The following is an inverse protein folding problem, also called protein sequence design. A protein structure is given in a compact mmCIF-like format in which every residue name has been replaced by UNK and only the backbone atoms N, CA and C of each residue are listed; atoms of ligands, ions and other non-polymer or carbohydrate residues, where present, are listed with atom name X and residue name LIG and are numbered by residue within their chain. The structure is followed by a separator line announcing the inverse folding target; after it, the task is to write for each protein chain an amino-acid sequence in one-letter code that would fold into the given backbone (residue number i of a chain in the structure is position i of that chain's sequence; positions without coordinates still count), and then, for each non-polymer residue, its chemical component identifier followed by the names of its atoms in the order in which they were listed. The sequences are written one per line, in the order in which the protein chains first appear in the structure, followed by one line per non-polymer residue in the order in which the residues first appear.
data_IF_015714288280
#
_entry.id   IF_015714288280
#
_cell.length_a   1.000
_cell.length_b   1.000
_cell.length_c   1.000
_cell.angle_alpha   90.00
_cell.angle_beta   90.00
_cell.angle_gamma   90.00
#
_symmetry.space_group_name_H-M   'P 1'
#
loop_
_entity.id
_entity.type
_entity.pdbx_description
1 polymer ?
#
# COMPACT_ATOMS: atom_id res chain seq x y z
N UNK A 1 11.38 0.43 -0.99
CA UNK A 1 10.94 -0.90 -1.21
C UNK A 1 10.88 -1.66 0.74
N UNK A 2 10.30 -0.87 1.58
CA UNK A 2 10.21 -1.30 3.04
C UNK A 2 11.44 -1.12 3.84
N UNK A 3 12.33 -0.92 3.95
CA UNK A 3 14.01 -0.35 4.46
C UNK A 3 13.31 0.38 5.26
N UNK A 4 13.13 1.20 5.32
CA UNK A 4 12.50 2.88 5.95
C UNK A 4 12.26 2.76 6.94
N UNK A 5 10.37 1.64 7.11
CA UNK A 5 9.90 0.97 7.83
C UNK A 5 10.19 0.14 8.72
N UNK A 6 11.43 -0.62 8.70
CA UNK A 6 11.70 -1.40 9.42
C UNK A 6 12.68 -0.85 10.84
N UNK A 7 13.76 0.51 9.83
CA UNK A 7 14.35 1.15 11.00
C UNK A 7 13.46 2.03 11.79
N UNK A 8 12.39 2.90 11.21
CA UNK A 8 11.61 2.94 12.09
C UNK A 8 10.71 2.48 13.06
N UNK A 9 10.24 0.97 13.01
CA UNK A 9 9.84 0.26 13.97
C UNK A 9 10.41 -0.10 15.04
N UNK A 10 12.05 -0.36 14.77
CA UNK A 10 13.19 -0.77 15.35
C UNK A 10 13.57 0.31 16.02
N UNK A 11 13.69 1.52 16.03
CA UNK A 11 13.56 2.90 16.56
C UNK A 11 12.74 3.47 17.49
N UNK A 12 11.35 2.98 17.14
CA UNK A 12 10.05 2.67 18.05
C UNK A 12 10.09 1.92 18.95
N UNK A 13 10.79 1.07 19.07
CA UNK A 13 10.58 -0.40 19.96
C UNK A 13 9.22 -1.22 19.85
N UNK A 14 9.12 -1.53 18.61
CA UNK A 14 7.82 -2.47 18.05
C UNK A 14 8.25 -3.76 18.96
N UNK A 15 7.72 -4.13 19.41
CA UNK A 15 7.84 -5.78 19.72
C UNK A 15 7.36 -6.72 19.61
N UNK A 16 6.56 -6.57 18.81
CA UNK A 16 5.62 -7.76 17.34
C UNK A 16 4.70 -6.70 16.43
N UNK A 17 4.84 -7.28 15.69
CA UNK A 17 4.04 -6.57 14.31
C UNK A 17 3.29 -7.81 13.10
N UNK A 18 2.29 -7.79 12.61
CA UNK A 18 1.95 -8.78 11.97
C UNK A 18 1.82 -8.24 10.32
N UNK A 19 2.01 -9.05 8.95
CA UNK A 19 1.62 -8.20 7.96
C UNK A 19 0.36 -8.03 7.43
N UNK A 20 0.77 -6.89 6.78
CA UNK A 20 -0.39 -6.37 6.24
C UNK A 20 -0.39 -6.76 4.73
N UNK A 21 -1.88 -6.05 4.16
CA UNK A 21 -1.84 -6.15 2.62
C UNK A 21 -0.31 -5.35 1.45
N UNK A 22 -0.05 -4.37 2.39
CA UNK A 22 1.13 -3.65 1.72
C UNK A 22 2.47 -4.41 1.89
N UNK A 23 2.30 -5.09 2.91
CA UNK A 23 3.76 -5.49 2.90
C UNK A 23 4.49 -6.31 2.30
N UNK A 24 3.52 -6.79 1.50
CA UNK A 24 3.92 -8.05 -0.17
C UNK A 24 3.70 -6.85 -1.44
N UNK A 25 3.68 -5.95 -1.38
CA UNK A 25 3.73 -4.90 -2.57
C UNK A 25 5.43 -5.32 -3.20
N UNK A 26 5.90 -5.02 -2.50
CA UNK A 26 7.39 -5.79 -3.16
C UNK A 26 7.68 -7.44 -3.68
N UNK A 27 6.60 -8.39 -3.38
CA UNK A 27 6.61 -9.83 -3.07
C UNK A 27 6.91 -10.58 -1.52
N UNK A 28 7.09 -11.71 -1.24
CA UNK A 28 7.43 -12.49 -0.28
C UNK A 28 8.55 -12.30 0.06
N UNK A 29 9.60 -12.43 -1.24
CA UNK A 29 11.22 -12.51 -0.96
C UNK A 29 11.31 -11.53 -0.02
N UNK A 30 10.96 -10.35 -0.98
CA UNK A 30 11.20 -8.44 -0.28
C UNK A 30 10.74 -8.53 1.01
N UNK A 31 10.03 -9.12 1.27
CA UNK A 31 9.10 -8.83 3.01
C UNK A 31 10.24 -10.69 4.01
N UNK A 32 10.60 -11.32 3.31
CA UNK A 32 11.67 -12.19 3.76
C UNK A 32 12.87 -11.75 4.22
N UNK A 33 13.22 -10.40 3.32
CA UNK A 33 14.69 -9.86 3.49
C UNK A 33 14.60 -8.47 4.78
N UNK A 34 13.15 -8.16 4.44
CA UNK A 34 13.31 -7.37 5.32
C UNK A 34 13.19 -7.29 6.78
N UNK A 35 11.76 -8.88 7.17
CA UNK A 35 12.44 -9.61 8.61
C UNK A 35 13.43 -10.20 8.97
N UNK A 36 14.65 -10.37 7.98
CA UNK A 36 15.51 -11.14 8.46
C UNK A 36 16.71 -10.04 9.44
N UNK A 37 17.11 -11.05 10.61
CA UNK A 37 18.29 -10.38 11.51
C UNK A 37 19.64 -9.83 10.48
N UNK A 38 20.28 -8.90 11.05
CA UNK A 38 19.59 -7.96 11.35
C UNK A 38 19.46 -6.59 10.82
N UNK A 39 18.59 -5.39 11.02
CA UNK A 39 18.60 -4.64 10.31
C UNK A 39 20.07 -3.86 9.99
N UNK A 40 20.56 -3.23 9.08
CA UNK A 40 21.91 -2.26 8.90
C UNK A 40 21.25 -0.69 9.20
N UNK A 41 21.40 0.05 9.44
CA UNK A 41 21.39 1.39 9.71
C UNK A 41 22.01 2.12 8.75
N UNK A 42 22.12 2.11 7.45
CA UNK A 42 22.84 2.77 6.38
C UNK A 42 23.85 4.28 6.98
N UNK A 43 22.90 5.21 8.35
CA UNK A 43 22.91 6.51 8.33
C UNK A 43 23.53 6.26 9.72
N UNK A 44 23.96 5.11 10.47
CA UNK A 44 24.88 5.37 11.80
C UNK A 44 26.27 4.62 11.59
N UNK A 45 27.01 4.88 12.30
CA UNK A 45 27.98 4.03 12.15
C UNK A 45 28.72 3.67 13.34
N UNK A 46 29.40 2.88 13.76
CA UNK A 46 30.32 2.96 14.81
C UNK A 46 31.33 3.53 15.47
N UNK A 47 32.52 3.23 16.08
CA UNK A 47 33.17 4.14 16.93
C UNK A 47 34.68 3.41 15.56
N UNK A 48 34.42 2.77 14.75
CA UNK A 48 35.63 2.21 14.02
C UNK A 48 34.80 2.55 12.60
N UNK A 49 33.62 3.35 12.01
CA UNK A 49 33.21 3.84 10.93
C UNK A 49 32.49 2.85 9.86
N UNK A 50 32.26 1.72 10.78
CA UNK A 50 31.38 0.68 10.07
C UNK A 50 29.76 0.97 10.34
N UNK A 51 29.09 0.64 9.95
CA UNK A 51 27.75 0.82 9.63
C UNK A 51 27.32 -0.43 10.85
N UNK A 52 26.50 0.38 11.33
CA UNK A 52 25.65 -0.01 12.99
C UNK A 52 24.91 -0.86 12.43
N UNK A 53 24.99 -2.25 13.33
CA UNK A 53 23.79 -2.72 12.73
C UNK A 53 22.72 -2.93 13.87
N UNK A 54 21.55 -2.93 13.83
CA UNK A 54 20.29 -2.97 14.57
C UNK A 54 20.74 -3.96 15.83
N UNK A 55 20.69 -3.30 16.89
CA UNK A 55 20.48 -4.55 17.61
C UNK A 55 19.51 -5.29 17.55
N UNK A 56 19.90 -7.09 17.30
CA UNK A 56 19.50 -8.19 16.84
C UNK A 56 17.77 -7.75 16.81
N UNK A 57 16.94 -7.85 15.42
CA UNK A 57 15.50 -7.50 15.11
C UNK A 57 15.13 -7.73 16.27
N UNK A 58 14.44 -6.75 17.35
CA UNK A 58 13.74 -7.22 18.08
C UNK A 58 11.94 -7.65 17.77
N UNK A 59 11.45 -6.97 16.54
CA UNK A 59 10.44 -6.95 16.44
C UNK A 59 10.21 -8.47 15.78
N UNK A 60 8.76 -9.46 16.57
CA UNK A 60 8.41 -10.79 16.46
C UNK A 60 7.54 -10.67 15.23
N UNK A 61 7.72 -10.61 13.97
CA UNK A 61 6.49 -10.97 12.89
C UNK A 61 5.92 -11.78 12.66
N UNK A 62 4.63 -11.93 13.45
CA UNK A 62 3.62 -12.92 13.71
C UNK A 62 2.59 -12.93 12.68
N UNK A 63 2.20 -14.21 11.95
CA UNK A 63 1.10 -14.63 10.91
C UNK A 63 1.08 -16.26 10.86
N UNK A 64 -0.23 -16.69 11.45
CA UNK A 64 -0.72 -17.63 12.06
C UNK A 64 -1.05 -18.55 10.96
N UNK A 65 -1.75 -17.75 9.25
CA UNK A 65 -2.64 -18.41 9.03
C UNK A 65 -2.64 -18.62 7.62
N UNK A 66 -1.36 -17.76 7.01
CA UNK A 66 -0.99 -17.82 5.67
C UNK A 66 0.85 -18.65 6.05
N UNK A 67 0.84 -19.99 5.20
CA UNK A 67 1.94 -20.57 5.23
C UNK A 67 2.25 -20.45 4.04
N UNK A 68 3.97 -21.13 3.96
CA UNK A 68 4.54 -22.03 2.36
C UNK A 68 4.38 -23.62 2.57
N UNK A 69 5.08 -23.70 1.53
CA UNK A 69 4.82 -25.00 0.88
C UNK A 69 4.99 -26.12 1.78
N UNK A 70 5.96 -25.64 2.95
CA UNK A 70 6.20 -26.28 4.20
C UNK A 70 6.01 -26.38 4.80
N UNK A 71 4.31 -25.59 5.00
CA UNK A 71 3.67 -25.20 6.68
C UNK A 71 4.45 -24.11 7.68
N UNK A 72 5.25 -23.26 6.94
CA UNK A 72 5.67 -22.37 7.75
C UNK A 72 5.15 -21.09 7.23
N UNK A 73 4.84 -19.94 8.83
CA UNK A 73 4.30 -18.66 8.30
C UNK A 73 5.08 -18.61 7.09
N UNK A 74 4.60 -17.49 6.19
CA UNK A 74 5.24 -16.50 4.79
C UNK A 74 5.93 -15.53 5.69
N UNK A 75 7.26 -14.96 4.89
CA UNK A 75 7.89 -14.39 5.15
C UNK A 75 8.88 -14.02 6.41
N UNK A 76 9.21 -15.64 7.12
CA UNK A 76 10.06 -16.23 7.76
C UNK A 76 9.65 -15.58 9.28
N UNK A 77 8.03 -15.17 9.04
CA UNK A 77 7.21 -14.97 10.54
C UNK A 77 7.13 -16.07 11.66
N UNK A 78 6.81 -15.83 12.59
CA UNK A 78 6.06 -17.21 13.41
C UNK A 78 4.27 -17.45 13.97
N UNK A 79 4.40 -18.22 13.70
CA UNK A 79 3.15 -18.47 13.91
C UNK A 79 2.59 -17.85 15.26
N UNK A 80 3.49 -17.67 16.48
CA UNK A 80 2.78 -16.68 17.74
C UNK A 80 4.56 -16.56 18.50
N UNK A 81 4.08 -16.01 19.56
CA UNK A 81 5.37 -15.75 20.28
C UNK A 81 5.04 -15.50 21.69
N UNK A 82 5.85 -15.05 22.51
CA UNK A 82 5.63 -14.88 23.80
C UNK A 82 6.64 -14.34 24.72
N UNK A 83 6.37 -13.16 25.11
CA UNK A 83 6.89 -12.33 25.71
C UNK A 83 6.13 -12.34 27.65
N UNK A 84 7.64 -11.56 28.03
CA UNK A 84 7.43 -11.94 29.52
C UNK A 84 7.36 -10.61 30.07
N UNK A 85 5.99 -10.30 30.83
CA UNK A 85 6.36 -8.58 31.27
C UNK A 85 5.76 -8.79 32.94
N UNK A 86 6.74 -7.50 33.77
CA UNK A 86 5.98 -7.49 34.62
C UNK A 86 5.56 -9.00 35.28
N UNK A 87 6.20 -10.05 35.56
CA UNK A 87 5.47 -11.21 35.86
C UNK A 87 4.82 -11.97 35.59
N UNK A 88 4.00 -11.65 34.23
CA UNK A 88 3.03 -12.56 33.36
C UNK A 88 3.90 -12.74 32.05
N UNK A 89 3.52 -13.46 31.70
CA UNK A 89 3.18 -13.97 30.08
C UNK A 89 2.14 -13.95 29.63
N UNK A 90 3.03 -12.64 28.11
CA UNK A 90 1.47 -12.36 27.09
C UNK A 90 1.91 -13.32 26.07
N UNK A 91 1.32 -14.06 25.76
CA UNK A 91 0.99 -14.66 24.04
C UNK A 91 1.01 -13.96 22.81
N UNK A 92 1.19 -13.48 21.75
CA UNK A 92 0.64 -12.95 20.39
C UNK A 92 0.62 -13.85 19.60
N UNK A 93 -0.33 -13.87 18.72
CA UNK A 93 -1.26 -15.01 17.78
C UNK A 93 -1.46 -13.69 16.54
N UNK A 94 -1.44 -14.00 15.23
CA UNK A 94 -1.52 -12.69 14.14
C UNK A 94 -2.46 -13.51 13.27
N UNK A 95 -3.44 -13.14 12.66
CA UNK A 95 -4.22 -13.48 11.59
C UNK A 95 -4.53 -12.69 10.84
N UNK A 96 -4.81 -12.71 9.44
CA UNK A 96 -4.78 -11.76 8.03
C UNK A 96 -6.08 -12.10 7.11
N UNK A 97 -6.70 -11.54 6.64
CA UNK A 97 -7.44 -12.01 5.09
C UNK A 97 -6.84 -12.35 4.00
N UNK A 98 -7.09 -13.22 2.92
CA UNK A 98 -6.22 -13.96 2.44
C UNK A 98 -5.64 -13.06 1.26
N UNK A 99 -5.16 -11.82 1.64
CA UNK A 99 -4.47 -11.08 0.43
C UNK A 99 -3.69 -11.22 0.10
N UNK A 100 -3.20 -12.40 -0.62
CA UNK A 100 -2.17 -13.04 -1.47
C UNK A 100 -3.26 -12.97 -2.85
N UNK A 101 -4.21 -12.97 -2.77
CA UNK A 101 -5.61 -13.42 -3.69
C UNK A 101 -5.71 -11.84 -4.38
N UNK A 102 -6.18 -10.96 -3.10
CA UNK A 102 -6.90 -9.64 -3.68
C UNK A 102 -5.97 -8.47 -3.69
N UNK A 103 -4.59 -8.53 -2.95
CA UNK A 103 -3.50 -7.74 -3.41
C UNK A 103 -2.55 -8.07 -4.92
N UNK A 104 -2.22 -7.33 -5.68
CA UNK A 104 -1.21 -7.02 -6.74
C UNK A 104 -0.56 -8.68 -7.10
N UNK A 105 -0.57 -9.14 -5.76
CA UNK A 105 0.57 -10.23 -6.08
C UNK A 105 0.66 -11.53 -6.79
N UNK A 106 -0.86 -11.51 -7.45
CA UNK A 106 -1.23 -11.74 -8.70
C UNK A 106 -0.45 -11.63 -9.85
N UNK A 107 0.34 -10.27 -10.13
CA UNK A 107 0.89 -10.03 -10.46
C UNK A 107 2.02 -9.35 -10.87
N UNK A 108 2.81 -8.48 -9.71
CA UNK A 108 4.41 -8.85 -9.30
C UNK A 108 4.46 -10.41 -8.96
N UNK A 109 3.56 -11.54 -8.90
CA UNK A 109 3.73 -12.90 -8.52
C UNK A 109 5.38 -13.35 -9.02
N UNK A 110 6.17 -13.10 -8.31
CA UNK A 110 7.36 -14.20 -8.20
C UNK A 110 6.90 -15.57 -8.53
N UNK A 111 7.45 -16.28 -9.23
CA UNK A 111 7.11 -17.73 -8.89
C UNK A 111 6.93 -17.99 -8.00
N UNK A 112 7.14 -17.97 -6.12
CA UNK A 112 7.05 -17.91 -5.42
C UNK A 112 6.22 -17.74 -4.71
N UNK A 113 4.88 -16.68 -5.12
CA UNK A 113 4.33 -15.87 -4.30
C UNK A 113 2.65 -17.10 -4.50
N UNK A 114 2.67 -18.23 -5.50
CA UNK A 114 1.36 -18.96 -5.76
C UNK A 114 1.93 -20.13 -5.01
N UNK A 115 2.94 -20.35 -4.15
CA UNK A 115 2.98 -21.17 -3.08
C UNK A 115 2.81 -21.20 -1.62
N UNK A 116 1.79 -19.87 -1.34
CA UNK A 116 0.78 -19.87 -0.41
C UNK A 116 0.04 -20.96 -0.16
N UNK A 117 -0.50 -21.82 1.12
CA UNK A 117 -1.55 -21.94 1.30
C UNK A 117 -2.12 -21.19 2.64
N UNK A 118 -3.38 -20.63 2.46
CA UNK A 118 -4.09 -20.06 3.47
C UNK A 118 -5.02 -20.93 4.37
N UNK A 119 -4.73 -20.85 5.32
CA UNK A 119 -5.27 -21.65 6.49
C UNK A 119 -6.58 -20.58 7.17
N UNK A 120 -8.17 -21.18 7.09
CA UNK A 120 -9.19 -20.55 7.95
C UNK A 120 -8.74 -19.82 9.24
N UNK A 121 -8.65 -18.27 9.31
CA UNK A 121 -8.27 -17.29 10.15
C UNK A 121 -8.62 -17.88 11.72
N UNK A 122 -10.02 -18.18 11.86
CA UNK A 122 -10.56 -18.30 12.69
C UNK A 122 -9.93 -19.55 13.57
N UNK A 123 -10.03 -20.57 12.83
CA UNK A 123 -9.42 -21.88 13.13
C UNK A 123 -8.07 -21.83 13.45
N UNK A 124 -6.83 -21.42 12.59
CA UNK A 124 -6.20 -20.91 12.98
C UNK A 124 -5.08 -20.55 14.17
N UNK A 125 -6.27 -19.26 14.39
CA UNK A 125 -6.13 -18.32 15.54
C UNK A 125 -6.60 -18.91 16.99
N UNK A 126 -7.80 -19.70 16.82
CA UNK A 126 -8.28 -20.60 18.12
C UNK A 126 -7.08 -21.27 18.22
N UNK A 127 -6.81 -22.66 17.39
CA UNK A 127 -5.34 -23.41 17.72
C UNK A 127 -4.41 -22.88 18.17
N UNK A 128 -3.39 -21.69 17.85
CA UNK A 128 -2.43 -20.71 18.67
C UNK A 128 -2.98 -20.49 19.51
N UNK A 129 -4.38 -19.71 20.39
CA UNK A 129 -4.24 -19.39 21.23
C UNK A 129 -4.33 -20.51 22.03
N UNK A 130 -4.95 -21.51 21.85
CA UNK A 130 -5.30 -23.07 22.87
C UNK A 130 -3.86 -23.55 22.77
N UNK A 131 -2.64 -23.40 22.22
CA UNK A 131 -1.43 -23.98 22.07
C UNK A 131 -0.46 -23.12 23.09
N UNK A 132 -0.57 -21.86 22.92
CA UNK A 132 0.21 -20.73 23.95
C UNK A 132 -0.43 -21.01 25.51
N UNK A 133 -1.68 -21.72 25.45
CA UNK A 133 -2.31 -21.40 27.05
C UNK A 133 -1.79 -22.62 27.24
N UNK A 134 -1.93 -23.64 26.94
CA UNK A 134 -1.61 -25.11 27.41
C UNK A 134 -0.30 -25.73 27.39
N UNK A 135 0.38 -25.12 26.19
CA UNK A 135 1.86 -25.52 26.59
C UNK A 135 2.94 -24.57 26.61
N UNK A 136 2.38 -23.34 26.54
CA UNK A 136 3.43 -22.35 26.38
C UNK A 136 3.20 -21.32 28.24
N UNK A 137 2.10 -21.74 28.69
CA UNK A 137 1.48 -21.26 29.91
C UNK A 137 1.16 -19.57 30.08
N UNK A 138 1.02 -19.32 28.76
CA UNK A 138 0.29 -17.90 28.81
C UNK A 138 -0.64 -17.52 29.51
N UNK A 139 -0.73 -15.97 30.19
CA UNK A 139 -1.58 -15.74 31.09
C UNK A 139 -2.62 -14.84 30.45
N UNK A 140 -2.21 -14.07 29.73
CA UNK A 140 -2.96 -13.06 28.41
C UNK A 140 -2.34 -14.14 26.97
N UNK A 141 -3.81 -13.53 26.08
CA UNK A 141 -3.24 -13.80 25.12
C UNK A 141 -4.10 -12.69 23.87
N UNK A 142 -3.08 -12.04 22.84
CA UNK A 142 -3.22 -10.99 22.33
C UNK A 142 -3.51 -11.50 21.19
N UNK A 143 -4.21 -10.93 19.76
CA UNK A 143 -4.64 -11.14 18.75
C UNK A 143 -4.27 -9.64 17.90
N UNK A 144 -3.24 -10.33 16.80
CA UNK A 144 -3.35 -9.17 15.72
C UNK A 144 -4.16 -9.16 14.32
N UNK A 145 -4.48 -8.67 13.81
CA UNK A 145 -5.05 -8.65 12.41
C UNK A 145 -4.90 -7.41 11.78
N UNK A 146 -4.52 -7.59 10.35
CA UNK A 146 -4.53 -6.33 9.30
C UNK A 146 -6.02 -7.08 8.59
N UNK A 147 -7.29 -6.72 8.71
CA UNK A 147 -8.54 -6.84 8.54
C UNK A 147 -9.46 -5.93 8.45
N UNK A 148 -10.57 -5.72 7.53
CA UNK A 148 -11.66 -4.90 7.54
C UNK A 148 -12.08 -5.06 8.83
N UNK A 149 -12.84 -4.09 9.54
CA UNK A 149 -13.83 -3.94 10.88
C UNK A 149 -14.72 -5.40 10.86
N UNK A 150 -14.85 -5.23 10.03
CA UNK A 150 -16.34 -6.44 10.15
C UNK A 150 -15.91 -7.68 10.27
N UNK A 151 -14.71 -7.91 9.34
CA UNK A 151 -13.76 -9.03 10.03
C UNK A 151 -13.14 -9.24 11.23
N UNK A 152 -12.55 -8.20 12.16
CA UNK A 152 -12.07 -7.93 13.29
C UNK A 152 -12.89 -8.27 14.15
N UNK A 153 -14.24 -7.88 13.78
CA UNK A 153 -15.58 -8.27 14.73
C UNK A 153 -16.07 -9.49 14.76
N UNK A 154 -15.71 -10.37 13.60
CA UNK A 154 -16.07 -11.68 13.34
C UNK A 154 -14.90 -12.53 14.12
N UNK A 155 -13.50 -12.25 14.39
CA UNK A 155 -12.87 -12.80 15.29
C UNK A 155 -12.98 -12.47 16.68
N UNK A 156 -12.97 -11.59 17.15
CA UNK A 156 -13.22 -10.65 18.33
C UNK A 156 -14.07 -11.49 19.17
N UNK A 157 -15.36 -12.23 18.30
CA UNK A 157 -16.80 -13.21 18.17
C UNK A 157 -16.16 -14.38 18.22
N UNK A 158 -15.43 -15.01 17.22
CA UNK A 158 -15.75 -16.69 16.95
C UNK A 158 -14.00 -17.16 17.56
N UNK A 159 -13.46 -16.56 18.00
CA UNK A 159 -12.13 -17.22 18.28
C UNK A 159 -12.34 -17.37 19.32
N UNK A 160 -11.74 -18.86 20.04
CA UNK A 160 -11.79 -18.86 21.46
C UNK A 160 -10.60 -18.42 22.22
N UNK A 161 -10.41 -18.63 23.31
CA UNK A 161 -8.84 -17.97 23.97
C UNK A 161 -8.10 -16.75 23.69
N UNK A 162 -8.38 -15.91 23.19
CA UNK A 162 -8.07 -14.42 22.66
C UNK A 162 -8.42 -13.91 23.67
N UNK A 163 -8.07 -12.67 24.73
CA UNK A 163 -8.26 -12.06 25.37
C UNK A 163 -8.82 -10.79 24.35
N UNK A 164 -7.85 -9.87 23.66
CA UNK A 164 -7.87 -8.63 23.17
C UNK A 164 -7.09 -8.94 21.48
N UNK A 165 -7.95 -8.16 21.27
CA UNK A 165 -6.91 -7.66 19.35
C UNK A 165 -6.72 -6.26 18.98
N UNK A 166 -5.55 -6.35 18.17
CA UNK A 166 -5.34 -5.24 17.93
C UNK A 166 -5.41 -4.98 16.15
N UNK A 167 -6.66 -4.50 15.90
CA UNK A 167 -7.17 -4.62 14.42
C UNK A 167 -6.52 -3.71 13.10
N UNK A 168 -6.74 -3.66 12.03
CA UNK A 168 -5.91 -2.69 11.06
C UNK A 168 -6.48 -2.44 10.04
N UNK A 169 -5.86 -2.33 8.80
CA UNK A 169 -6.67 -2.42 7.11
C UNK A 169 -7.41 -0.38 6.90
N UNK A 170 -8.40 -0.32 8.07
CA UNK A 170 -9.62 0.74 7.46
C UNK A 170 -8.94 2.26 7.59
N UNK A 171 -7.76 1.92 7.67
CA UNK A 171 -7.37 3.66 8.16
C UNK A 171 -8.08 4.65 8.92
N UNK A 172 -9.15 3.93 9.89
CA UNK A 172 -9.95 4.86 11.11
C UNK A 172 -9.72 4.26 12.30
N UNK A 173 -10.00 5.15 13.04
CA UNK A 173 -9.86 5.30 14.41
C UNK A 173 -11.21 4.51 14.93
N UNK A 174 -11.28 2.90 15.22
CA UNK A 174 -12.45 2.71 15.93
C UNK A 174 -12.12 1.51 16.95
N UNK A 175 -12.73 1.64 17.82
CA UNK A 175 -12.54 0.90 19.49
C UNK A 175 -14.14 -0.08 19.69
N UNK A 176 -13.69 -1.27 20.24
CA UNK A 176 -15.10 -2.14 20.94
C UNK A 176 -14.54 -2.68 21.90
N UNK A 177 -15.52 -3.78 22.69
CA UNK A 177 -15.08 -4.10 23.93
C UNK A 177 -14.14 -4.74 23.48
N UNK A 178 -13.71 -5.65 23.18
CA UNK A 178 -12.56 -6.54 22.78
C UNK A 178 -11.56 -6.30 21.65
N UNK A 179 -11.53 -4.78 21.12
CA UNK A 179 -10.65 -4.84 19.98
C UNK A 179 -10.34 -3.27 19.36
N UNK A 180 -9.24 -2.78 19.07
CA UNK A 180 -9.09 -1.05 18.51
C UNK A 180 -8.21 -1.63 17.62
N UNK A 181 -8.48 -0.77 16.71
CA UNK A 181 -7.93 -0.33 15.30
C UNK A 181 -7.59 1.04 15.97
N UNK A 182 -6.18 1.49 15.45
CA UNK A 182 -5.35 2.99 15.52
C UNK A 182 -5.44 4.02 14.53
N UNK A 183 -6.15 3.79 13.17
CA UNK A 183 -5.79 4.89 12.36
C UNK A 183 -4.69 4.41 10.96
N UNK A 184 -3.95 5.18 11.00
CA UNK A 184 -3.18 5.49 9.71
C UNK A 184 -2.15 6.17 10.08
N UNK A 185 -0.87 6.23 9.45
CA UNK A 185 -0.10 7.21 9.78
C UNK A 185 0.78 7.94 10.82
N UNK A 186 0.68 6.94 11.78
CA UNK A 186 0.93 6.91 13.67
C UNK A 186 -0.34 8.58 13.87
N UNK A 187 -0.87 8.86 13.41
CA UNK A 187 -1.93 9.83 13.54
C UNK A 187 -2.69 9.58 14.93
N UNK A 188 -2.57 8.39 15.13
CA UNK A 188 -3.56 7.61 16.37
C UNK A 188 -2.97 6.31 16.93
N UNK A 189 -2.57 6.84 18.16
CA UNK A 189 -2.51 5.49 19.44
C UNK A 189 -3.05 5.04 20.15
N UNK A 190 -3.35 3.38 20.72
CA UNK A 190 -3.86 3.31 21.46
C UNK A 190 -3.17 2.60 22.56
N UNK A 191 -3.09 2.82 24.15
CA UNK A 191 -2.37 2.65 24.91
C UNK A 191 -3.82 1.50 25.71
N UNK A 192 -2.84 0.38 25.81
CA UNK A 192 -4.29 -0.86 26.39
C UNK A 192 -3.88 -1.60 27.49
N UNK A 193 -4.80 -1.07 28.63
CA UNK A 193 -4.39 -1.36 29.81
C UNK A 193 -5.21 -2.62 30.25
N UNK A 194 -4.55 -3.80 30.96
CA UNK A 194 -5.36 -4.74 31.20
C UNK A 194 -4.81 -5.03 32.97
N UNK A 195 -5.70 -4.43 33.74
CA UNK A 195 -6.24 -5.54 35.01
C UNK A 195 -5.95 -6.70 35.17
N UNK A 196 -5.16 -7.42 35.70
CA UNK A 196 -5.01 -9.07 35.97
C UNK A 196 -5.16 -9.57 37.32
N UNK A 197 -5.76 -10.73 37.37
CA UNK A 197 -6.29 -11.05 39.16
C UNK A 197 -5.43 -12.73 38.90
N UNK A 198 -4.58 -12.62 39.65
CA UNK A 198 -3.81 -14.19 39.97
C UNK A 198 -4.36 -15.18 41.38
N UNK A 199 -5.50 -15.67 41.30
CA UNK A 199 -6.21 -16.82 42.01
C UNK A 199 -4.91 -18.10 41.60
N UNK A 200 -6.12 -19.52 41.25
CA UNK A 200 -5.42 -20.46 40.78
C UNK A 200 -4.87 -20.49 39.66
N UNK A 201 -6.15 -19.35 38.45
CA UNK A 201 -5.42 -19.18 37.31
C UNK A 201 -5.39 -17.36 37.48
N UNK A 202 -4.79 -17.23 36.43
CA UNK A 202 -5.29 -15.61 35.36
C UNK A 202 -6.11 -15.35 35.02
N UNK A 203 -6.57 -14.19 35.30
CA UNK A 203 -8.10 -13.65 35.12
C UNK A 203 -8.34 -12.06 34.54
N UNK A 204 -8.49 -11.60 33.11
CA UNK A 204 -8.16 -10.28 32.64
C UNK A 204 -9.64 -9.98 33.57
N UNK A 205 -9.80 -8.66 34.02
CA UNK A 205 -10.62 -7.94 35.18
C UNK A 205 -11.19 -6.88 34.62
N UNK A 206 -10.59 -6.36 33.69
CA UNK A 206 -10.92 -4.97 33.05
C UNK A 206 -9.60 -4.95 32.18
N UNK A 207 -10.29 -4.25 30.63
CA UNK A 207 -9.58 -3.31 29.68
C UNK A 207 -9.65 -2.49 29.67
N UNK A 208 -8.87 -1.00 30.12
CA UNK A 208 -8.91 0.34 29.75
C UNK A 208 -8.15 0.68 27.99
N UNK A 209 -8.65 1.58 27.42
CA UNK A 209 -7.57 2.10 25.86
C UNK A 209 -8.02 3.65 26.16
N UNK A 210 -7.10 4.05 25.90
CA UNK A 210 -6.56 5.58 25.77
C UNK A 210 -6.24 5.60 24.38
N UNK A 211 -7.37 6.52 23.88
CA UNK A 211 -6.57 7.10 22.48
C UNK A 211 -5.77 8.24 22.26
N UNK A 212 -4.83 8.05 22.31
CA UNK A 212 -3.59 9.22 21.97
C UNK A 212 -3.78 9.59 20.27
N UNK A 213 -4.20 11.33 20.19
CA UNK A 213 -3.93 11.73 18.58
C UNK A 213 -2.96 12.39 18.84
N UNK A 214 -2.18 12.71 17.64
CA UNK A 214 -1.02 13.47 17.10
C UNK A 214 -1.36 14.20 15.47
N UNK A 215 -1.58 15.51 15.81
CA UNK A 215 -1.84 16.21 15.11
C UNK A 215 -0.67 16.81 14.30
N UNK A 216 -0.79 16.94 12.97
CA UNK A 216 0.25 17.53 12.39
C UNK A 216 0.53 19.18 12.12
N UNK A 217 -0.90 19.33 12.59
CA UNK A 217 -1.36 21.01 12.78
C UNK A 217 -1.15 21.84 13.85
N UNK A 218 -1.43 20.10 14.97
CA UNK A 218 -1.27 20.62 16.21
C UNK A 218 0.32 19.93 16.82
N UNK A 219 1.34 19.68 16.37
CA UNK A 219 2.40 18.64 17.12
C UNK A 219 2.19 18.87 18.29
N UNK A 220 2.66 17.93 19.15
CA UNK A 220 2.99 17.68 20.15
C UNK A 220 4.25 18.37 20.53
N UNK A 221 3.99 18.79 21.58
CA UNK A 221 5.27 19.69 22.30
C UNK A 221 6.79 19.06 22.42
N UNK A 222 7.21 18.95 21.90
CA UNK A 222 9.07 18.38 22.20
C UNK A 222 9.93 18.99 22.91
N UNK A 223 10.62 18.65 24.00
CA UNK A 223 11.41 18.89 24.60
C UNK A 223 12.63 19.15 24.11
N UNK A 224 13.39 20.31 25.30
CA UNK A 224 14.21 20.82 24.78
C UNK A 224 15.49 19.89 24.23
N UNK A 225 15.61 19.21 25.30
CA UNK A 225 16.44 18.34 25.56
C UNK A 225 15.71 16.72 24.91
N UNK A 226 15.84 16.15 23.95
CA UNK A 226 15.29 15.02 23.38
C UNK A 226 15.90 13.81 24.13
N UNK A 227 14.96 13.14 24.70
CA UNK A 227 16.11 11.66 25.07
C UNK A 227 16.47 10.92 23.44
N UNK A 228 17.62 9.85 23.85
CA UNK A 228 18.85 9.24 22.75
C UNK A 228 17.81 8.77 21.57
N UNK A 229 17.05 8.11 21.73
CA UNK A 229 16.35 7.27 21.05
C UNK A 229 15.94 8.28 19.88
N UNK A 230 15.05 9.59 20.70
CA UNK A 230 14.06 10.40 19.82
C UNK A 230 15.22 11.18 18.86
N UNK A 231 16.28 11.48 19.72
CA UNK A 231 17.00 11.91 18.66
C UNK A 231 17.52 11.15 17.30
N UNK A 232 17.51 9.63 17.45
CA UNK A 232 18.01 8.86 16.47
C UNK A 232 16.74 8.91 15.65
N UNK A 233 15.69 8.76 16.63
CA UNK A 233 14.51 8.67 15.24
C UNK A 233 14.45 10.42 14.22
N UNK A 234 15.23 11.67 15.17
CA UNK A 234 15.29 12.22 14.43
C UNK A 234 16.21 12.77 13.18
N UNK A 235 17.28 12.12 13.31
CA UNK A 235 18.24 11.66 12.73
C UNK A 235 18.24 11.22 11.43
N UNK A 236 17.29 9.71 11.67
CA UNK A 236 16.86 9.01 10.88
C UNK A 236 15.60 9.62 9.84
N UNK A 237 15.00 10.26 10.16
CA UNK A 237 13.83 11.07 9.14
C UNK A 237 14.97 12.23 8.68
N UNK A 238 15.73 13.11 9.01
CA UNK A 238 16.29 14.00 8.08
C UNK A 238 17.36 12.79 7.05
N UNK A 239 17.59 11.92 7.36
CA UNK A 239 18.37 11.22 6.60
C UNK A 239 17.84 10.82 5.22
N UNK A 240 16.54 9.77 5.64
CA UNK A 240 15.44 9.90 4.45
C UNK A 240 14.83 11.05 3.57
N UNK A 241 14.85 12.12 4.32
CA UNK A 241 14.05 13.14 3.29
C UNK A 241 15.06 13.79 2.63
N UNK A 242 16.62 13.39 3.47
CA UNK A 242 17.90 13.86 2.29
C UNK A 242 18.16 12.95 1.28
N UNK A 243 17.69 12.07 1.48
CA UNK A 243 18.25 10.89 0.47
C UNK A 243 16.96 10.94 -0.45
N UNK A 244 15.55 10.92 -0.48
CA UNK A 244 14.64 11.22 -1.38
C UNK A 244 14.82 12.32 -1.79
N UNK A 245 15.04 13.55 -1.08
CA UNK A 245 15.23 14.72 -2.42
C UNK A 245 15.81 14.36 -3.27
N UNK A 246 17.31 13.81 -2.82
CA UNK A 246 18.58 13.93 -4.09
C UNK A 246 17.87 12.78 -4.98
N UNK A 247 16.97 11.75 -4.65
CA UNK A 247 16.75 10.24 -5.99
C UNK A 247 15.95 11.73 -6.41
N UNK A 248 14.92 12.26 -6.02
CA UNK A 248 13.56 12.73 -6.86
C UNK A 248 14.50 13.76 -7.55
N UNK A 249 15.97 14.51 -7.77
CA UNK A 249 16.54 15.80 -8.01
C UNK A 249 16.93 14.80 -9.59
N UNK A 250 17.12 13.54 -9.64
CA UNK A 250 17.71 12.88 -10.74
C UNK A 250 17.33 12.61 -12.25
N UNK A 251 17.95 13.84 -13.24
CA UNK A 251 17.49 13.87 -14.25
C UNK A 251 17.19 12.70 -15.50
N UNK A 252 15.72 12.62 -16.09
CA UNK A 252 15.25 11.03 -16.75
C UNK A 252 15.96 11.90 -18.12
N UNK A 253 15.60 12.83 -17.95
CA UNK A 253 15.75 13.48 -20.23
C UNK A 253 15.12 14.83 -19.83
N UNK A 254 15.52 15.83 -20.55
CA UNK A 254 14.84 16.85 -21.19
C UNK A 254 13.85 16.84 -22.81
N UNK A 255 12.81 18.02 -22.12
CA UNK A 255 11.90 18.34 -23.38
C UNK A 255 12.85 19.07 -23.95
N UNK A 256 12.80 19.49 -25.56
CA UNK A 256 13.18 20.77 -26.51
C UNK A 256 11.73 21.39 -26.69
N UNK A 257 11.56 22.74 -26.55
CA UNK A 257 10.41 23.57 -26.44
C UNK A 257 9.78 24.07 -25.79
N UNK A 258 9.96 23.02 -24.43
CA UNK A 258 9.65 24.01 -23.11
C UNK A 258 8.06 23.81 -22.89
N UNK A 259 8.19 23.78 -21.28
CA UNK A 259 6.76 22.87 -20.58
C UNK A 259 6.00 22.17 -21.03
N UNK A 260 5.69 20.99 -20.29
CA UNK A 260 5.06 19.95 -20.12
C UNK A 260 3.92 19.88 -18.46
N UNK A 261 2.69 20.51 -19.66
CA UNK A 261 1.47 20.58 -18.93
C UNK A 261 0.87 19.41 -18.26
N UNK A 262 0.84 18.82 -17.16
CA UNK A 262 0.25 17.76 -16.64
C UNK A 262 -0.30 17.91 -15.59
N UNK A 263 -1.37 19.05 -15.38
CA UNK A 263 -2.48 19.47 -14.90
C UNK A 263 -3.62 18.88 -14.93
N UNK A 264 -4.40 18.37 -13.89
CA UNK A 264 -5.64 17.54 -14.56
C UNK A 264 -6.55 18.23 -15.19
N UNK A 265 -6.96 19.01 -15.08
CA UNK A 265 -7.75 19.85 -16.22
C UNK A 265 -7.32 19.71 -17.63
N UNK A 266 -6.25 19.76 -17.76
CA UNK A 266 -6.09 19.45 -19.44
C UNK A 266 -5.95 18.36 -20.09
N UNK A 267 -5.19 17.07 -18.77
CA UNK A 267 -5.60 15.54 -19.38
C UNK A 267 -6.89 14.90 -19.27
N UNK A 268 -7.86 15.43 -18.27
CA UNK A 268 -9.15 15.51 -18.08
C UNK A 268 -10.12 16.11 -18.97
N UNK A 269 -9.94 16.64 -20.40
CA UNK A 269 -11.01 17.40 -21.00
C UNK A 269 -10.88 17.27 -22.17
N UNK A 270 -9.43 17.60 -22.93
CA UNK A 270 -9.00 16.91 -23.92
C UNK A 270 -7.56 17.03 -24.23
N UNK A 271 -7.14 16.37 -25.44
CA UNK A 271 -5.84 15.82 -26.13
C UNK A 271 -4.83 16.78 -25.79
N UNK A 272 -3.85 16.23 -25.28
CA UNK A 272 -2.37 17.39 -24.87
C UNK A 272 -1.36 16.54 -24.91
N UNK A 273 -0.27 17.62 -25.05
CA UNK A 273 1.08 17.37 -25.67
C UNK A 273 1.54 16.29 -24.06
N UNK A 274 1.17 16.45 -23.24
CA UNK A 274 1.64 15.58 -22.14
C UNK A 274 0.94 14.30 -22.12
N UNK A 275 -0.37 14.23 -22.26
CA UNK A 275 -1.22 13.05 -22.57
C UNK A 275 -0.22 12.19 -23.47
N UNK A 276 -0.21 12.73 -24.95
CA UNK A 276 0.47 12.28 -26.24
C UNK A 276 1.89 11.49 -25.02
N UNK A 277 2.29 12.41 -25.23
CA UNK A 277 3.80 11.95 -24.82
C UNK A 277 3.84 10.46 -24.01
N UNK A 278 3.03 10.67 -22.69
CA UNK A 278 3.06 9.48 -21.85
C UNK A 278 2.30 8.31 -22.42
N UNK A 279 1.13 8.42 -23.14
CA UNK A 279 0.84 6.78 -24.08
C UNK A 279 1.80 6.35 -24.99
N UNK A 280 2.61 7.50 -25.76
CA UNK A 280 3.33 7.30 -26.73
C UNK A 280 4.37 6.31 -26.24
N UNK A 281 5.02 6.66 -24.82
CA UNK A 281 5.98 5.84 -24.27
C UNK A 281 5.70 4.29 -23.79
N UNK A 282 3.96 4.29 -23.30
CA UNK A 282 3.74 2.95 -23.06
C UNK A 282 3.43 2.02 -24.27
N UNK A 283 2.90 3.26 -25.87
CA UNK A 283 2.50 2.47 -26.69
C UNK A 283 3.94 1.37 -27.18
N UNK A 284 4.83 2.51 -27.38
CA UNK A 284 6.23 1.84 -28.00
C UNK A 284 6.88 0.66 -27.03
N UNK A 285 6.85 0.64 -25.69
CA UNK A 285 7.61 -0.28 -24.91
C UNK A 285 6.42 -1.77 -24.96
N UNK A 286 4.97 -1.18 -25.28
CA UNK A 286 4.73 -2.75 -26.13
C UNK A 286 4.26 -3.06 -27.62
N UNK A 287 4.72 -2.05 -28.49
CA UNK A 287 4.73 -2.08 -29.94
C UNK A 287 5.12 -3.26 -30.06
N UNK A 288 6.19 -3.41 -29.70
CA UNK A 288 7.24 -4.57 -30.06
C UNK A 288 6.52 -6.09 -29.74
N UNK A 289 5.45 -5.55 -28.53
CA UNK A 289 5.31 -7.16 -28.22
C UNK A 289 3.67 -7.31 -28.96
N UNK A 290 3.63 -6.65 -29.73
CA UNK A 290 2.36 -6.83 -30.67
C UNK A 290 1.11 -5.81 -30.30
N UNK A 291 0.82 -4.85 -29.38
CA UNK A 291 0.09 -3.59 -29.24
C UNK A 291 0.24 -3.27 -30.61
N UNK A 292 -1.36 -2.99 -31.13
CA UNK A 292 -1.81 -2.03 -31.58
C UNK A 292 -2.65 -0.14 -31.59
N UNK A 293 -2.48 -0.11 -30.47
CA UNK A 293 -2.35 1.17 -29.93
C UNK A 293 -2.36 0.50 -27.95
N UNK A 294 -2.41 2.29 -27.55
CA UNK A 294 -2.47 2.04 -26.16
C UNK A 294 -3.33 3.53 -25.90
N UNK A 295 -4.37 2.69 -25.07
CA UNK A 295 -5.75 3.24 -23.76
C UNK A 295 -5.44 3.42 -22.52
N UNK A 296 -5.02 4.38 -22.51
CA UNK A 296 -5.12 5.05 -20.76
C UNK A 296 -6.35 5.73 -20.67
N UNK A 297 -6.62 5.98 -19.02
CA UNK A 297 -7.14 6.91 -18.29
C UNK A 297 -6.57 7.90 -17.88
N UNK A 298 -6.87 9.19 -17.98
CA UNK A 298 -6.62 10.43 -17.23
C UNK A 298 -6.66 10.35 -15.55
N UNK A 299 -7.17 9.57 -14.91
CA UNK A 299 -7.05 9.17 -13.52
C UNK A 299 -5.98 8.41 -12.96
N UNK A 300 -5.53 7.77 -14.09
CA UNK A 300 -3.83 7.19 -13.60
C UNK A 300 -3.26 8.00 -13.33
N UNK A 301 -3.16 9.07 -14.13
CA UNK A 301 -2.07 9.88 -14.56
C UNK A 301 -2.62 10.94 -12.72
N UNK A 302 -2.32 10.73 -11.69
CA UNK A 302 -2.37 11.68 -10.62
C UNK A 302 -1.93 13.27 -10.92
N UNK A 303 -1.24 13.37 -11.84
CA UNK A 303 -0.73 15.00 -12.21
C UNK A 303 -1.33 15.97 -11.64
N UNK A 304 -1.14 17.22 -11.65
CA UNK A 304 -1.24 18.35 -10.84
C UNK A 304 -0.33 18.86 -10.65
N UNK A 305 0.87 18.50 -11.17
CA UNK A 305 2.12 19.82 -10.54
C UNK A 305 2.58 20.57 -11.62
N UNK A 306 2.88 21.60 -11.17
CA UNK A 306 3.38 22.90 -11.66
C UNK A 306 4.42 22.31 -13.07
N UNK A 307 4.20 22.85 -14.48
CA UNK A 307 5.01 22.51 -15.40
C UNK A 307 6.74 22.18 -15.10
N UNK A 308 7.61 21.42 -15.22
CA UNK A 308 8.64 21.11 -15.22
C UNK A 308 8.93 22.44 -15.82
N UNK A 309 9.85 23.49 -15.33
CA UNK A 309 10.35 24.87 -15.25
C UNK A 309 12.07 24.30 -15.81
N UNK A 310 11.97 25.17 -17.06
CA UNK A 310 12.92 24.65 -18.51
C UNK A 310 13.39 23.18 -18.27
N UNK A 311 12.78 21.99 -19.62
CA UNK A 311 13.82 21.18 -19.83
C UNK A 311 13.33 20.05 -19.60
N UNK A 312 13.67 20.04 -18.31
CA UNK A 312 14.23 18.67 -16.84
C UNK A 312 13.67 17.94 -16.96
N UNK A 313 13.28 16.46 -17.11
CA UNK A 313 11.94 15.66 -16.28
C UNK A 313 13.38 15.28 -15.63
N UNK A 314 12.69 14.86 -14.13
CA UNK A 314 13.36 14.16 -12.63
C UNK A 314 12.29 13.03 -12.37
N UNK A 315 13.13 12.24 -11.50
CA UNK A 315 12.90 11.12 -11.42
C UNK A 315 11.11 11.45 -10.38
N UNK A 316 11.31 12.91 -9.19
CA UNK A 316 10.18 13.41 -9.15
C UNK A 316 9.19 13.81 -9.73
N UNK A 317 9.47 14.32 -10.90
CA UNK A 317 8.20 14.34 -12.09
C UNK A 317 7.30 12.75 -12.03
N UNK A 318 8.28 11.94 -12.67
CA UNK A 318 7.33 10.75 -13.03
C UNK A 318 6.78 10.21 -11.57
N UNK A 319 7.06 10.10 -10.57
CA UNK A 319 6.99 9.69 -9.15
C UNK A 319 5.89 10.69 -8.95
N UNK A 320 5.45 11.93 -8.94
CA UNK A 320 4.04 12.70 -8.66
C UNK A 320 2.94 12.60 -9.80
N UNK A 321 3.46 11.97 -11.29
CA UNK A 321 2.45 11.73 -12.51
C UNK A 321 2.34 9.95 -11.98
N UNK A 322 3.03 9.45 -11.64
CA UNK A 322 2.64 7.45 -11.31
C UNK A 322 3.09 7.96 -9.51
N UNK A 323 2.48 7.89 -8.82
CA UNK A 323 2.50 7.87 -7.11
C UNK A 323 2.45 6.42 -6.53
N UNK A 324 1.71 5.38 -7.38
CA UNK A 324 1.09 4.15 -7.06
C UNK A 324 1.95 3.19 -8.25
N UNK A 325 2.44 2.35 -7.59
CA UNK A 325 3.32 1.10 -8.92
C UNK A 325 1.99 0.34 -9.75
N UNK A 326 1.33 1.01 -10.48
CA UNK A 326 0.64 0.44 -11.46
C UNK A 326 1.38 -0.46 -12.48
N UNK A 327 0.94 -1.95 -12.61
CA UNK A 327 1.05 -2.43 -13.79
C UNK A 327 0.48 -2.17 -14.87
N UNK A 328 1.05 -2.35 -16.07
CA UNK A 328 0.45 -1.66 -17.48
C UNK A 328 0.65 -4.17 -18.03
N UNK A 329 -0.65 -3.69 -18.61
CA UNK A 329 -0.90 -5.19 -19.77
C UNK A 329 -1.57 -4.61 -21.21
N UNK A 330 -1.11 -6.31 -21.74
CA UNK A 330 -1.29 -6.22 -23.24
C UNK A 330 -2.46 -7.02 -23.12
N UNK A 331 -3.51 -6.53 -23.99
CA UNK A 331 -4.83 -7.35 -23.86
C UNK A 331 -5.47 -7.40 -24.85
N UNK A 332 -6.18 -8.80 -25.70
CA UNK A 332 -7.09 -8.60 -26.72
C UNK A 332 -8.35 -8.44 -26.18
N UNK A 333 -8.34 -7.35 -27.27
CA UNK A 333 -9.71 -6.71 -26.65
C UNK A 333 -10.98 -6.31 -28.57
N UNK A 334 -12.32 -6.42 -28.26
CA UNK A 334 -13.02 -6.09 -29.45
C UNK A 334 -13.22 -4.97 -29.78
N UNK A 335 -13.49 -4.59 -30.99
CA UNK A 335 -13.47 -3.17 -30.97
C UNK A 335 -14.71 -2.73 -30.47
N UNK A 336 -15.71 -3.04 -30.51
CA UNK A 336 -17.21 -2.67 -29.35
C UNK A 336 -16.25 -2.19 -28.22
N UNK A 337 -15.36 -3.24 -27.92
CA UNK A 337 -15.52 -2.73 -26.06
C UNK A 337 -14.67 -1.01 -26.16
N UNK A 338 -13.80 -1.36 -27.20
CA UNK A 338 -12.70 0.27 -27.32
C UNK A 338 -13.75 1.17 -27.43
N UNK A 339 -14.63 0.98 -28.49
CA UNK A 339 -15.83 2.04 -28.84
C UNK A 339 -16.46 2.52 -27.43
N UNK A 340 -17.38 1.24 -26.67
CA UNK A 340 -17.51 1.71 -25.49
C UNK A 340 -16.92 2.12 -24.44
N UNK A 341 -15.35 1.67 -23.95
CA UNK A 341 -14.43 2.55 -23.18
C UNK A 341 -14.54 4.21 -23.53
N UNK A 342 -14.21 4.43 -24.67
CA UNK A 342 -14.06 5.80 -25.04
C UNK A 342 -15.78 6.76 -24.89
N UNK A 343 -16.52 6.02 -25.29
CA UNK A 343 -18.51 6.36 -24.73
C UNK A 343 -17.83 6.70 -23.59
N UNK A 344 -17.72 5.72 -22.92
CA UNK A 344 -17.47 5.72 -21.12
C UNK A 344 -16.52 6.90 -20.33
N UNK A 345 -15.27 7.39 -21.01
CA UNK A 345 -14.71 7.98 -20.79
C UNK A 345 -14.74 9.66 -21.60
N UNK A 346 -15.73 9.46 -22.29
CA UNK A 346 -16.01 10.90 -22.71
C UNK A 346 -17.80 11.43 -22.35
N UNK A 347 -18.39 10.59 -21.56
CA UNK A 347 -19.63 10.69 -21.10
C UNK A 347 -20.00 12.14 -20.00
N UNK A 348 -18.95 12.55 -19.56
CA UNK A 348 -18.94 13.43 -18.37
C UNK A 348 -18.36 14.92 -19.14
N UNK A 349 -18.07 14.66 -20.46
CA UNK A 349 -17.08 15.95 -20.67
C UNK A 349 -18.16 17.11 -20.59
N UNK A 350 -18.04 18.45 -20.40
CA UNK A 350 -17.08 19.11 -19.84
C UNK A 350 -16.08 18.82 -18.29
N UNK A 351 -16.90 18.16 -17.25
CA UNK A 351 -16.12 17.77 -16.76
C UNK A 351 -15.42 16.96 -16.13
N UNK A 352 -14.28 17.49 -15.48
CA UNK A 352 -12.90 17.00 -14.81
C UNK A 352 -12.94 15.72 -14.48
N UNK A 353 -13.75 14.53 -15.44
CA UNK A 353 -13.45 13.16 -14.89
C UNK A 353 -12.36 12.68 -14.76
N UNK A 354 -11.84 11.28 -13.99
CA UNK A 354 -10.50 10.56 -14.47
C UNK A 354 -10.57 9.68 -15.57
N UNK A 355 -11.68 9.67 -16.00
CA UNK A 355 -12.21 8.49 -17.41
C UNK A 355 -11.59 9.17 -18.13
N UNK A 356 -11.44 10.17 -18.74
CA UNK A 356 -10.95 10.45 -20.22
C UNK A 356 -9.76 9.74 -20.62
N UNK A 357 -10.34 9.17 -21.60
CA UNK A 357 -9.38 9.03 -22.70
C UNK A 357 -8.13 9.32 -22.97
N UNK A 358 -6.77 8.98 -22.63
CA UNK A 358 -5.28 8.99 -23.25
C UNK A 358 -4.76 8.41 -23.92
N UNK A 359 -4.53 8.22 -25.51
CA UNK A 359 -4.64 7.76 -26.50
C UNK A 359 -3.15 7.76 -27.56
N UNK A 360 -2.88 6.63 -27.93
CA UNK A 360 -1.87 6.81 -28.74
C UNK A 360 -1.86 5.35 -29.65
N UNK A 361 -1.43 5.57 -31.15
CA UNK A 361 -2.01 4.50 -31.91
C UNK A 361 -3.74 4.13 -32.21
N UNK A 362 -4.53 5.57 -31.87
CA UNK A 362 -5.63 5.58 -31.73
C UNK A 362 -5.94 6.73 -31.91
N UNK A 363 -7.19 6.92 -33.41
CA UNK A 363 -7.83 8.49 -33.48
C UNK A 363 -9.47 7.83 -33.13
N UNK A 364 -10.33 8.80 -32.79
CA UNK A 364 -11.66 9.11 -32.82
C UNK A 364 -12.06 10.81 -32.51
N UNK A 365 -13.41 10.65 -33.12
CA UNK A 365 -13.83 12.06 -33.25
C UNK A 365 -15.20 11.84 -32.39
N UNK A 366 -14.73 12.98 -31.21
CA UNK A 366 -15.64 13.25 -30.46
C UNK A 366 -16.69 14.84 -30.77
N UNK A 367 -18.65 14.41 -30.79
CA UNK A 367 -19.03 15.67 -30.59
C UNK A 367 -19.68 15.59 -29.52
N UNK A 368 -20.19 16.82 -28.83
CA UNK A 368 -20.83 17.32 -27.69
C UNK A 368 -21.67 18.26 -28.27
N UNK A 369 -22.97 17.71 -27.87
CA UNK A 369 -24.02 18.59 -27.33
C UNK A 369 -24.61 18.66 -26.82
N UNK A 370 -24.68 19.90 -26.02
CA UNK A 370 -25.15 20.15 -24.95
C UNK A 370 -26.73 20.42 -24.80
N UNK A 371 -27.22 20.73 -25.73
CA UNK A 371 -28.54 20.84 -26.08
C UNK A 371 -29.09 19.08 -26.88
N UNK A 372 -28.47 17.89 -26.86
CA UNK A 372 -29.48 17.20 -27.51
C UNK A 372 -29.45 16.02 -26.43
N UNK A 373 -31.12 15.94 -26.90
CA UNK A 373 -31.71 14.94 -25.93
C UNK A 373 -31.01 13.24 -25.40
N UNK A 374 -31.17 12.74 -24.61
CA UNK A 374 -31.11 11.20 -24.69
C UNK A 374 -31.05 10.41 -25.69
N UNK A 375 -30.12 9.98 -26.43
CA UNK A 375 -30.02 8.94 -27.32
C UNK A 375 -29.56 9.66 -28.72
N UNK A 376 -29.84 10.96 -28.31
CA UNK A 376 -29.45 12.00 -29.55
C UNK A 376 -27.76 11.80 -30.19
N UNK A 377 -27.13 12.10 -31.74
CA UNK A 377 -25.76 12.28 -31.64
C UNK A 377 -24.99 13.39 -30.95
N UNK A 378 -24.22 13.44 -29.81
CA UNK A 378 -23.44 13.94 -29.13
C UNK A 378 -24.21 14.34 -27.67
N UNK A 379 -25.34 13.66 -27.16
CA UNK A 379 -25.70 12.97 -26.04
C UNK A 379 -24.93 11.97 -25.37
N UNK A 380 -24.28 12.34 -23.87
CA UNK A 380 -23.75 11.03 -22.99
C UNK A 380 -24.26 9.89 -23.78
N UNK A 381 -23.14 8.76 -24.22
CA UNK A 381 -23.11 7.63 -24.49
C UNK A 381 -23.74 7.92 -26.30
N UNK A 382 -23.82 8.42 -27.06
CA UNK A 382 -23.60 9.03 -28.04
C UNK A 382 -22.46 10.16 -28.25
N UNK A 383 -21.62 10.06 -28.09
CA UNK A 383 -20.40 10.85 -28.21
C UNK A 383 -19.78 10.95 -29.17
N UNK A 384 -19.35 9.04 -29.37
CA UNK A 384 -17.92 9.17 -30.02
C UNK A 384 -18.58 8.41 -31.44
N UNK A 385 -17.97 9.54 -32.66
CA UNK A 385 -18.68 9.42 -33.82
C UNK A 385 -18.16 8.26 -34.78
N UNK A 386 -16.27 8.11 -34.78
CA UNK A 386 -15.52 7.65 -35.54
C UNK A 386 -14.16 7.03 -34.64
N UNK A 387 -14.01 5.96 -34.99
CA UNK A 387 -12.81 5.19 -34.11
C UNK A 387 -11.79 4.24 -34.89
N UNK A 388 -10.48 5.10 -34.85
CA UNK A 388 -9.85 3.83 -35.31
C UNK A 388 -8.57 3.65 -35.16
N UNK A 389 -8.03 2.89 -35.32
CA UNK A 389 -6.55 1.90 -35.01
C UNK A 389 -5.69 2.59 -36.18
N UNK A 390 -4.75 3.55 -35.79
CA UNK A 390 -3.76 4.30 -36.95
C UNK A 390 -2.25 3.41 -36.68
N UNK A 391 -1.65 2.94 -37.98
CA UNK A 391 -0.44 1.92 -37.85
C UNK A 391 0.30 2.64 -39.32
N UNK A 392 1.84 1.90 -38.99
CA UNK A 392 2.21 2.47 -40.09
C UNK A 392 1.78 2.34 -41.44
N UNK A 393 1.38 3.88 -41.64
CA UNK A 393 0.19 3.96 -43.31
C UNK A 393 -0.83 2.88 -43.62
N UNK A 394 -1.46 2.45 -42.47
CA UNK A 394 -2.57 1.70 -42.42
C UNK A 394 -3.93 2.59 -41.10
N UNK A 395 -4.65 3.02 -41.66
CA UNK A 395 -5.95 3.46 -40.92
C UNK A 395 -6.81 2.16 -40.89
N UNK A 396 -7.64 1.30 -39.66
CA UNK A 396 -8.44 0.64 -39.73
C UNK A 396 -9.97 0.95 -39.14
N UNK A 397 -10.94 1.03 -39.03
CA UNK A 397 -12.04 1.52 -38.46
C UNK A 397 -12.27 0.39 -37.25
N UNK A 398 -13.06 0.56 -36.39
CA UNK A 398 -13.26 -0.24 -35.55
C UNK A 398 -14.65 -0.09 -35.35
#
# INVERSE_FOLDING_TARGET
QGKHMMEVLELAGVDAATFGNHDFDFGINRAKELTKDPILFDWETDEEGKKKEGERGTIEWVLSNMLDMKGNPVAEGKSRCVFEQGGFKIGIIAVSENWLSDCGLSSTSQKEDKYTLYVDPIEAATLQAKELREKDGVDVVVGLTHSLISITEEYSSKVEGVDFWFGGHEHVYERRDKWVISGWNFEEFSFVEMALSKSERVTVESIDVQRVKISMEDPPSLPSQLPPQTQRMKNLVEFYEKRSAELLKKPIGSLEGGKMDTRKFLLRTRECIAGNMIADIFFDFYKTKGADFCFLIAGVISGGGEPPAEGTITHGHITNWFPWEGRTVLLGVKGKVVRDCLEHGVRMLPMRFGCFPILSGLECSIRIDVNAKEGEKGSPGKRVEEVWVVGEGKKVEL
#
